data_IF_629775742594
#
_entry.id   IF_629775742594
#
_cell.length_a   1.000
_cell.length_b   1.000
_cell.length_c   1.000
_cell.angle_alpha   90.00
_cell.angle_beta   90.00
_cell.angle_gamma   90.00
#
_symmetry.space_group_name_H-M   'P 1'
#
loop_
_entity.id
_entity.type
_entity.pdbx_description
1 polymer ?
#
# COMPACT_ATOMS: atom_id res chain seq x y z
N UNK A 1 -38.36 10.12 18.16
CA UNK A 1 -38.64 8.68 18.03
C UNK A 1 -37.18 8.89 16.68
N UNK A 2 -36.10 8.25 16.84
CA UNK A 2 -34.84 8.38 15.87
C UNK A 2 -35.54 7.40 15.01
N UNK A 3 -35.86 7.59 13.42
CA UNK A 3 -36.10 6.31 12.81
C UNK A 3 -34.82 5.71 12.04
N UNK A 4 -35.00 4.76 11.51
CA UNK A 4 -34.59 3.99 10.84
C UNK A 4 -33.39 4.84 10.09
N UNK A 5 -33.92 5.34 9.09
CA UNK A 5 -32.83 6.70 8.29
C UNK A 5 -32.15 7.02 9.03
N UNK A 6 -32.04 7.61 10.32
CA UNK A 6 -31.50 8.94 11.27
C UNK A 6 -30.22 7.92 11.47
N UNK A 7 -30.69 7.01 12.43
CA UNK A 7 -29.79 5.94 12.31
C UNK A 7 -28.53 5.28 11.94
N UNK A 8 -29.11 5.04 10.25
CA UNK A 8 -27.98 4.84 9.61
C UNK A 8 -26.74 6.03 8.96
N UNK A 9 -27.84 7.25 8.73
CA UNK A 9 -27.34 8.57 8.50
C UNK A 9 -26.11 8.65 9.92
N UNK A 10 -26.32 8.76 11.13
CA UNK A 10 -25.35 8.69 12.15
C UNK A 10 -24.28 7.78 11.68
N UNK A 11 -24.70 6.42 11.68
CA UNK A 11 -23.51 5.48 11.61
C UNK A 11 -22.93 5.71 10.41
N UNK A 12 -23.19 6.09 9.61
CA UNK A 12 -21.77 6.51 8.46
C UNK A 12 -21.30 7.91 8.54
N UNK A 13 -22.01 8.13 9.15
CA UNK A 13 -21.17 9.96 9.84
C UNK A 13 -20.41 9.71 10.42
N UNK A 14 -20.30 8.52 11.32
CA UNK A 14 -19.28 7.87 12.44
C UNK A 14 -18.55 7.30 11.74
N UNK A 15 -18.74 6.65 10.26
CA UNK A 15 -17.63 5.75 9.62
C UNK A 15 -16.58 7.28 9.58
N UNK A 16 -17.44 7.96 8.34
CA UNK A 16 -16.66 9.03 8.09
C UNK A 16 -15.70 10.33 8.77
N UNK A 17 -16.24 10.57 10.17
CA UNK A 17 -15.61 11.49 10.60
C UNK A 17 -14.60 10.53 11.27
N UNK A 18 -14.48 9.08 11.27
CA UNK A 18 -13.46 8.61 12.30
C UNK A 18 -12.08 8.41 11.43
N UNK A 19 -12.80 8.35 9.96
CA UNK A 19 -11.95 7.83 8.70
C UNK A 19 -10.95 9.72 8.92
N UNK A 20 -11.84 10.40 8.58
CA UNK A 20 -11.16 11.77 8.33
C UNK A 20 -10.05 11.93 9.77
N UNK A 21 -10.74 12.06 10.47
CA UNK A 21 -10.05 11.92 12.41
C UNK A 21 -8.58 11.34 11.91
N UNK A 22 -8.70 9.94 11.23
CA UNK A 22 -7.46 9.32 11.19
C UNK A 22 -6.24 9.80 10.15
N UNK A 23 -6.99 10.35 9.31
CA UNK A 23 -6.15 10.56 7.95
C UNK A 23 -5.84 12.14 8.17
N UNK A 24 -6.27 12.92 9.42
CA UNK A 24 -5.58 14.33 9.45
C UNK A 24 -4.23 14.44 9.61
N UNK A 25 -3.64 13.59 10.00
CA UNK A 25 -1.78 14.09 10.20
C UNK A 25 -1.61 13.93 8.77
N UNK A 26 -1.43 12.77 8.32
CA UNK A 26 -1.35 12.83 6.91
C UNK A 26 -1.42 13.69 5.99
N UNK A 27 -2.99 14.14 6.10
CA UNK A 27 -3.07 15.35 5.58
C UNK A 27 -2.32 16.91 5.56
N UNK A 28 -2.23 17.11 6.48
CA UNK A 28 -1.18 17.72 7.45
C UNK A 28 0.35 17.78 6.64
N UNK A 29 1.10 16.48 6.19
CA UNK A 29 2.21 16.22 5.62
C UNK A 29 2.00 16.53 4.28
N UNK A 30 0.79 16.15 3.33
CA UNK A 30 0.39 16.93 2.28
C UNK A 30 0.18 18.09 1.53
N UNK A 31 0.01 18.86 2.55
CA UNK A 31 -0.43 20.35 2.87
C UNK A 31 1.02 21.16 2.64
N UNK A 32 2.16 20.94 3.30
CA UNK A 32 3.36 20.76 3.49
C UNK A 32 3.97 20.84 1.61
N UNK A 33 5.14 22.19 1.52
CA UNK A 33 5.08 22.31 0.50
C UNK A 33 7.22 22.17 -0.02
N UNK A 34 7.62 22.37 -0.80
CA UNK A 34 8.96 21.82 -0.99
C UNK A 34 10.04 22.59 -0.41
N UNK A 35 9.42 24.04 0.14
CA UNK A 35 10.23 25.23 0.60
C UNK A 35 10.62 24.84 1.76
N UNK A 36 9.31 23.81 2.36
CA UNK A 36 9.30 23.99 4.08
C UNK A 36 8.82 22.15 4.16
N UNK A 37 9.56 21.29 3.77
CA UNK A 37 8.89 20.25 3.62
C UNK A 37 8.79 19.12 5.31
N UNK A 38 8.20 18.39 4.69
CA UNK A 38 7.98 17.55 6.53
C UNK A 38 8.92 17.18 6.93
N UNK A 39 9.44 16.84 8.32
CA UNK A 39 10.69 16.14 8.95
C UNK A 39 9.76 14.47 8.29
N UNK A 40 10.76 13.50 8.54
CA UNK A 40 10.59 12.47 8.69
C UNK A 40 9.59 11.81 9.81
N UNK A 41 10.40 12.47 10.81
CA UNK A 41 9.64 11.99 11.77
C UNK A 41 7.90 12.24 12.23
N UNK A 42 7.90 13.62 11.60
CA UNK A 42 6.49 13.75 11.49
C UNK A 42 5.72 13.09 10.76
N UNK A 43 6.32 12.36 9.75
CA UNK A 43 5.31 11.91 8.90
C UNK A 43 5.40 10.22 9.24
N UNK A 44 6.25 9.67 10.07
CA UNK A 44 6.31 8.67 10.50
C UNK A 44 5.25 8.61 11.98
N UNK A 45 5.03 9.26 12.38
CA UNK A 45 3.98 9.74 13.46
C UNK A 45 2.48 9.76 12.87
N UNK A 46 2.51 10.13 11.88
CA UNK A 46 1.45 10.35 11.16
C UNK A 46 0.84 8.98 10.46
N UNK A 47 2.01 8.48 9.88
CA UNK A 47 1.51 7.01 9.29
C UNK A 47 1.22 5.86 10.46
N UNK A 48 2.05 6.44 11.46
CA UNK A 48 1.54 5.37 12.79
C UNK A 48 0.48 5.37 13.29
N UNK A 49 -0.07 6.87 13.13
CA UNK A 49 -1.70 7.24 13.85
C UNK A 49 -2.75 6.62 12.89
N UNK A 50 -2.62 6.67 11.70
CA UNK A 50 -3.15 6.16 10.84
C UNK A 50 -3.08 4.54 10.79
N UNK A 51 -2.23 3.83 11.28
CA UNK A 51 -2.28 2.53 11.62
C UNK A 51 -2.46 1.85 12.74
N UNK A 52 -2.57 2.80 13.79
CA UNK A 52 -2.86 2.46 15.21
C UNK A 52 -4.47 2.76 15.20
N UNK A 53 -5.07 4.16 14.31
CA UNK A 53 -6.68 3.96 14.19
C UNK A 53 -7.42 2.73 13.55
N UNK A 54 -6.27 1.91 13.09
CA UNK A 54 -7.11 0.76 12.18
C UNK A 54 -8.43 -0.19 12.64
N UNK A 55 -8.07 -0.10 14.40
CA UNK A 55 -9.37 -1.03 14.70
C UNK A 55 -10.79 -0.45 15.32
N UNK A 56 -10.18 1.25 15.30
CA UNK A 56 -11.40 1.91 15.46
C UNK A 56 -12.20 2.62 14.52
N UNK A 57 -11.27 2.20 12.93
CA UNK A 57 -11.82 2.47 11.81
C UNK A 57 -12.83 0.93 11.47
N UNK A 58 -12.36 -0.22 11.59
CA UNK A 58 -12.78 -1.35 11.52
C UNK A 58 -14.43 -1.83 12.62
N UNK A 59 -14.13 -0.76 13.69
CA UNK A 59 -15.24 -0.50 14.50
C UNK A 59 -16.24 -0.36 14.13
N UNK A 60 -15.72 0.91 13.36
CA UNK A 60 -17.11 2.37 12.77
C UNK A 60 -17.72 1.47 11.66
N UNK A 61 -17.15 0.77 11.40
CA UNK A 61 -17.87 -0.07 9.65
C UNK A 61 -18.72 -1.11 10.04
N UNK A 62 -18.01 -1.92 11.34
CA UNK A 62 -18.68 -2.91 12.28
C UNK A 62 -19.94 -2.05 13.12
N UNK A 63 -20.33 -0.84 13.45
CA UNK A 63 -21.37 -0.04 13.97
C UNK A 63 -22.59 0.18 12.79
N UNK A 64 -21.91 0.62 11.67
CA UNK A 64 -22.91 0.57 10.52
C UNK A 64 -23.42 -0.95 9.74
N UNK A 65 -22.44 -2.10 9.75
CA UNK A 65 -23.18 -2.88 9.76
C UNK A 65 -24.47 -3.44 10.84
N UNK A 66 -24.02 -3.44 12.02
CA UNK A 66 -25.15 -3.40 12.94
C UNK A 66 -26.41 -2.82 12.45
N UNK A 67 -25.92 -1.89 12.16
CA UNK A 67 -27.32 -0.79 11.93
C UNK A 67 -28.49 -1.79 10.72
N UNK A 68 -27.45 -2.00 9.52
CA UNK A 68 -28.01 -2.70 8.48
C UNK A 68 -29.02 -4.22 8.85
N UNK A 69 -28.38 -4.74 9.64
CA UNK A 69 -29.17 -5.74 10.28
C UNK A 69 -29.94 -5.64 11.20
N UNK A 70 -30.09 -4.52 11.80
CA UNK A 70 -31.17 -4.21 12.81
C UNK A 70 -32.18 -3.86 11.79
N UNK A 71 -31.82 -2.88 10.27
CA UNK A 71 -32.91 -2.11 9.17
C UNK A 71 -33.61 -3.81 8.90
N UNK A 72 -33.35 -4.76 8.96
CA UNK A 72 -33.83 -5.82 8.42
C UNK A 72 -33.02 -6.87 7.27
N UNK A 73 -31.54 -6.59 6.85
CA UNK A 73 -30.18 -7.21 6.38
C UNK A 73 -30.28 -8.56 7.11
N UNK A 74 -30.79 -9.82 6.32
CA UNK A 74 -29.89 -10.98 6.73
C UNK A 74 -28.06 -11.30 7.30
N UNK A 75 -27.57 -11.19 8.30
CA UNK A 75 -26.69 -11.64 8.35
C UNK A 75 -25.81 -12.42 7.03
N UNK A 76 -26.86 -13.42 6.81
CA UNK A 76 -26.30 -14.70 5.85
C UNK A 76 -26.26 -14.01 4.75
N UNK A 77 -27.28 -12.77 3.97
CA UNK A 77 -27.50 -12.31 3.28
C UNK A 77 -25.98 -11.34 3.17
N UNK A 78 -25.51 -10.50 4.12
CA UNK A 78 -24.35 -9.47 4.33
C UNK A 78 -22.98 -10.46 4.09
N UNK A 79 -22.84 -11.75 5.05
CA UNK A 79 -21.53 -12.65 4.97
C UNK A 79 -21.50 -12.67 3.38
N UNK A 80 -22.66 -13.29 2.72
CA UNK A 80 -22.26 -13.37 1.30
C UNK A 80 -21.78 -12.52 0.35
N UNK A 81 -22.30 -11.01 0.32
CA UNK A 81 -22.26 -9.99 -0.19
C UNK A 81 -20.43 -9.93 0.42
N UNK A 82 -20.26 -9.84 1.13
CA UNK A 82 -19.14 -9.31 1.69
C UNK A 82 -17.87 -10.62 0.88
N UNK A 83 -18.34 -11.83 0.63
CA UNK A 83 -17.55 -12.71 0.65
C UNK A 83 -16.74 -13.57 2.09
N UNK A 84 -17.60 -13.21 2.92
CA UNK A 84 -16.80 -14.09 3.98
C UNK A 84 -17.31 -14.98 4.74
N UNK A 85 -16.84 -16.05 5.29
CA UNK A 85 -17.48 -16.79 6.28
C UNK A 85 -18.86 -16.02 6.92
N UNK A 86 -20.05 -16.81 7.42
CA UNK A 86 -21.05 -16.82 8.35
C UNK A 86 -20.55 -16.25 9.61
N UNK A 87 -19.69 -17.37 10.26
CA UNK A 87 -19.47 -17.19 11.33
C UNK A 87 -18.18 -16.01 11.67
N UNK A 88 -17.47 -15.43 10.55
CA UNK A 88 -16.59 -14.43 10.71
C UNK A 88 -17.18 -13.07 10.78
N UNK A 89 -18.22 -13.44 9.69
CA UNK A 89 -19.60 -12.02 10.25
C UNK A 89 -19.79 -12.04 12.02
N UNK A 90 -20.40 -13.15 12.48
CA UNK A 90 -20.96 -13.32 13.83
C UNK A 90 -20.02 -12.66 14.73
N UNK A 91 -18.77 -13.18 14.55
CA UNK A 91 -17.85 -12.85 15.71
C UNK A 91 -17.64 -11.30 15.37
N UNK A 92 -17.27 -11.12 14.58
CA UNK A 92 -17.10 -9.47 13.67
C UNK A 92 -18.09 -8.57 15.01
N UNK A 93 -19.89 -8.97 14.23
CA UNK A 93 -21.04 -8.40 14.88
C UNK A 93 -20.79 -8.26 16.18
N UNK A 94 -20.23 -9.52 17.39
CA UNK A 94 -20.47 -9.61 18.47
C UNK A 94 -18.92 -8.64 19.14
N UNK A 95 -17.90 -8.49 18.48
CA UNK A 95 -16.62 -8.01 18.99
C UNK A 95 -16.79 -6.73 19.51
N UNK A 96 -16.83 -6.54 21.19
CA UNK A 96 -16.50 -5.17 21.74
C UNK A 96 -15.89 -3.73 20.96
N UNK A 97 -15.94 -2.81 21.53
CA UNK A 97 -15.65 -1.68 20.85
C UNK A 97 -14.13 -1.46 21.60
N UNK A 98 -13.02 -1.26 20.53
CA UNK A 98 -11.65 -1.40 20.60
C UNK A 98 -11.76 -0.59 21.96
N UNK A 99 -10.48 -1.10 22.73
CA UNK A 99 -9.83 -0.07 23.40
C UNK A 99 -8.70 1.14 23.24
N UNK A 100 -8.98 1.81 23.91
CA UNK A 100 -8.16 3.09 23.27
C UNK A 100 -6.69 2.71 23.02
N UNK A 101 -6.50 3.02 22.05
CA UNK A 101 -4.51 2.30 21.62
C UNK A 101 -3.88 3.49 21.91
N UNK A 102 -3.05 3.04 22.85
CA UNK A 102 -1.65 3.89 23.04
C UNK A 102 -0.74 4.61 21.58
N UNK A 103 -0.49 5.08 21.23
CA UNK A 103 0.04 5.90 20.11
C UNK A 103 1.58 5.22 20.19
N UNK A 104 1.96 4.88 19.41
CA UNK A 104 3.01 4.48 19.00
C UNK A 104 4.21 5.36 19.00
N UNK A 105 4.63 4.86 20.06
CA UNK A 105 6.38 6.00 20.86
C UNK A 105 6.93 5.93 19.84
N UNK A 106 8.08 7.16 19.56
CA UNK A 106 9.14 7.21 18.49
C UNK A 106 9.92 7.32 19.17
N UNK A 107 11.29 5.97 19.12
CA UNK A 107 12.13 5.78 20.00
C UNK A 107 13.61 5.94 18.89
N UNK A 108 14.65 6.36 19.05
CA UNK A 108 16.03 6.59 18.71
C UNK A 108 16.88 5.95 17.48
N UNK A 109 16.51 4.22 18.52
CA UNK A 109 16.89 2.98 17.53
C UNK A 109 15.93 2.82 16.19
N UNK A 110 14.85 3.62 16.04
CA UNK A 110 14.14 3.78 14.69
C UNK A 110 14.73 4.45 13.75
N UNK A 111 15.32 5.33 13.42
CA UNK A 111 16.32 5.35 12.49
C UNK A 111 17.41 5.14 12.22
N UNK A 112 18.36 5.35 10.71
CA UNK A 112 19.62 5.19 10.61
C UNK A 112 20.04 6.29 9.99
N UNK A 113 21.47 6.53 9.84
CA UNK A 113 22.16 7.55 9.10
C UNK A 113 22.04 7.50 7.71
N UNK A 114 21.59 8.88 7.08
CA UNK A 114 21.24 8.82 5.55
C UNK A 114 22.27 9.96 5.02
N UNK A 115 22.07 10.01 3.80
CA UNK A 115 22.52 11.25 3.34
C UNK A 115 22.24 12.32 3.17
N UNK A 116 22.19 13.36 3.04
CA UNK A 116 21.13 14.63 3.07
C UNK A 116 20.47 14.64 1.49
N UNK A 117 20.89 14.12 -0.01
CA UNK A 117 20.13 13.75 -0.66
C UNK A 117 18.83 12.86 -0.41
N UNK A 118 18.97 11.93 -0.20
CA UNK A 118 17.80 10.84 0.58
C UNK A 118 17.00 11.30 1.51
N UNK A 119 17.51 12.04 2.51
CA UNK A 119 16.30 12.51 3.00
C UNK A 119 15.84 13.69 2.61
N UNK A 120 16.46 14.42 1.41
CA UNK A 120 15.43 15.57 1.14
C UNK A 120 14.57 15.41 0.10
N UNK A 121 15.25 14.22 -0.25
CA UNK A 121 13.95 13.19 -1.61
C UNK A 121 13.07 12.74 -0.81
N UNK A 122 12.99 12.14 0.27
CA UNK A 122 12.57 11.48 0.88
C UNK A 122 11.01 12.66 1.66
N UNK A 123 11.89 13.41 1.89
CA UNK A 123 11.31 14.74 2.74
C UNK A 123 10.10 15.05 1.44
N UNK A 124 10.63 15.47 0.59
CA UNK A 124 9.77 15.95 -1.02
C UNK A 124 8.77 15.09 -1.54
N UNK A 125 9.36 13.77 -1.75
CA UNK A 125 8.56 12.46 -2.07
C UNK A 125 7.71 12.27 -1.28
N UNK A 126 7.63 12.63 0.26
CA UNK A 126 6.46 12.54 1.45
C UNK A 126 4.94 13.15 1.16
N UNK A 127 5.33 14.41 0.66
CA UNK A 127 4.22 15.34 0.22
C UNK A 127 3.01 14.44 -0.55
N UNK A 128 3.62 14.61 -1.95
CA UNK A 128 3.12 13.67 -3.08
C UNK A 128 2.21 12.54 -2.40
N UNK A 129 3.12 11.43 -2.03
CA UNK A 129 2.78 9.90 -1.57
C UNK A 129 1.48 10.05 -0.86
N UNK A 130 1.62 11.31 0.46
CA UNK A 130 0.48 11.71 1.29
C UNK A 130 -0.85 12.28 0.93
N UNK A 131 -0.45 13.15 0.00
CA UNK A 131 -1.54 13.64 -0.91
C UNK A 131 -2.52 12.19 -1.82
N UNK A 132 -1.54 11.63 -2.56
CA UNK A 132 -2.21 10.26 -3.33
C UNK A 132 -2.98 9.31 -2.49
N UNK A 133 -2.63 9.20 -1.36
CA UNK A 133 -3.28 8.18 -0.15
C UNK A 133 -4.51 8.98 0.19
N UNK A 134 -4.38 10.39 1.09
CA UNK A 134 -5.75 10.81 0.74
C UNK A 134 -6.74 11.08 -0.68
N UNK A 135 -6.60 10.90 -1.76
CA UNK A 135 -7.82 11.12 -2.83
C UNK A 135 -7.76 9.98 -2.65
N UNK A 136 -6.75 8.68 -2.72
CA UNK A 136 -7.13 7.33 -2.63
C UNK A 136 -8.69 6.67 -1.74
N UNK A 137 -8.54 7.43 -0.16
CA UNK A 137 -9.10 7.59 1.03
C UNK A 137 -10.34 7.95 0.25
N UNK A 138 -10.13 9.83 -0.25
CA UNK A 138 -11.38 10.19 -0.33
C UNK A 138 -12.85 9.46 -1.35
N UNK A 139 -11.50 9.18 -2.11
CA UNK A 139 -12.29 8.29 -3.60
C UNK A 139 -13.32 7.33 -3.10
N UNK A 140 -12.94 6.28 -1.79
CA UNK A 140 -13.28 5.33 -1.42
C UNK A 140 -14.22 5.25 -0.17
N UNK A 141 -14.23 6.53 0.11
CA UNK A 141 -15.24 7.16 1.39
C UNK A 141 -16.63 8.35 0.65
N UNK A 142 -16.49 7.92 -0.33
CA UNK A 142 -17.03 9.11 -1.46
C UNK A 142 -18.45 8.49 -1.32
N UNK A 143 -19.00 7.22 -1.52
CA UNK A 143 -20.43 6.59 -1.18
C UNK A 143 -21.08 6.68 0.35
N UNK A 144 -20.11 6.54 0.87
CA UNK A 144 -20.65 6.92 2.69
C UNK A 144 -20.30 7.94 3.01
N UNK A 145 -19.95 9.73 2.80
CA UNK A 145 -20.03 10.54 3.03
C UNK A 145 -21.52 10.87 1.91
N UNK A 146 -21.48 10.48 1.17
CA UNK A 146 -23.40 10.95 0.45
C UNK A 146 -24.27 10.05 1.47
N UNK A 147 -24.41 9.14 2.04
CA UNK A 147 -25.20 8.27 2.75
C UNK A 147 -25.40 9.20 3.70
N UNK A 148 -24.21 9.48 4.45
CA UNK A 148 -23.99 10.61 5.93
C UNK A 148 -24.56 11.50 5.85
N UNK A 149 -24.38 12.11 4.03
CA UNK A 149 -25.14 13.89 5.01
C UNK A 149 -26.55 13.90 4.76
N UNK A 150 -27.19 13.04 4.42
CA UNK A 150 -28.59 12.98 4.60
C UNK A 150 -29.74 13.67 3.85
N UNK A 151 -28.90 14.54 3.25
CA UNK A 151 -29.59 15.74 2.31
C UNK A 151 -30.76 15.35 0.87
N UNK A 152 -30.46 14.22 0.50
CA UNK A 152 -30.91 13.57 -0.82
C UNK A 152 -31.68 12.36 0.33
N UNK A 153 -33.08 12.33 0.42
CA UNK A 153 -33.86 11.47 1.41
C UNK A 153 -33.65 9.89 0.45
N UNK A 154 -33.30 9.96 -0.97
CA UNK A 154 -33.05 8.36 -1.72
C UNK A 154 -31.40 7.91 -1.60
N UNK A 155 -30.58 8.89 -1.13
CA UNK A 155 -29.46 8.41 -0.29
C UNK A 155 -29.03 7.96 1.02
N UNK A 156 -29.85 8.27 1.21
CA UNK A 156 -29.90 7.79 3.26
C UNK A 156 -30.78 6.46 3.37
N UNK A 157 -30.88 5.89 1.92
CA UNK A 157 -31.61 4.65 2.25
C UNK A 157 -30.99 3.18 2.75
N UNK A 158 -31.73 2.04 2.80
CA UNK A 158 -30.74 1.14 3.11
C UNK A 158 -29.67 0.38 2.71
N UNK A 159 -30.57 0.71 1.42
CA UNK A 159 -29.70 -0.56 -0.09
C UNK A 159 -28.76 0.69 -0.32
N UNK A 160 -28.78 2.00 -0.16
CA UNK A 160 -27.37 2.86 -0.74
C UNK A 160 -26.65 2.59 0.58
N UNK A 161 -26.93 2.43 1.78
CA UNK A 161 -25.39 2.27 2.90
C UNK A 161 -25.24 0.68 2.67
N UNK A 162 -25.61 -0.02 2.26
CA UNK A 162 -25.34 -1.66 2.13
C UNK A 162 -24.48 -1.31 0.95
N UNK A 163 -24.88 -0.33 -0.08
CA UNK A 163 -23.57 -0.54 -1.44
C UNK A 163 -22.49 0.13 -0.75
N UNK A 164 -22.74 0.98 -0.24
CA UNK A 164 -21.57 1.89 0.40
C UNK A 164 -20.57 1.58 1.07
N UNK A 165 -21.27 0.47 2.26
CA UNK A 165 -20.03 -0.25 2.77
C UNK A 165 -19.82 -1.84 1.87
N UNK A 166 -20.43 -1.74 1.18
CA UNK A 166 -19.39 -2.73 0.01
C UNK A 166 -18.51 -2.00 -0.48
N UNK A 167 -18.64 -1.32 -1.30
CA UNK A 167 -17.92 -0.28 -1.93
C UNK A 167 -16.35 -0.61 -1.02
N UNK A 168 -16.63 0.24 0.02
CA UNK A 168 -15.60 0.66 1.13
C UNK A 168 -14.70 -0.93 1.69
N UNK A 169 -15.68 -1.81 1.74
CA UNK A 169 -15.06 -3.28 1.75
C UNK A 169 -13.94 -4.01 0.74
N UNK A 170 -14.80 -3.82 -0.57
CA UNK A 170 -13.69 -3.86 -1.63
C UNK A 170 -12.22 -2.91 -1.68
N UNK A 171 -12.75 -1.88 -1.34
CA UNK A 171 -11.63 -0.64 -1.85
C UNK A 171 -10.45 -1.00 -0.35
N UNK A 172 -10.56 -2.24 0.74
CA UNK A 172 -9.47 -2.32 1.80
C UNK A 172 -8.37 -2.78 1.38
N UNK A 173 -8.23 -3.39 0.46
CA UNK A 173 -6.39 -4.23 -0.27
C UNK A 173 -5.96 -2.51 -0.94
N UNK A 174 -6.79 -1.83 -1.43
CA UNK A 174 -6.10 -0.58 -2.22
C UNK A 174 -5.50 0.63 -1.13
N UNK A 175 -6.64 0.67 -0.34
CA UNK A 175 -6.24 1.47 1.17
C UNK A 175 -4.87 1.11 1.42
N UNK A 176 -4.49 0.25 1.76
CA UNK A 176 -3.47 -0.47 2.47
C UNK A 176 -2.65 -0.89 1.35
N UNK A 177 -2.36 -0.80 0.21
CA UNK A 177 -1.15 -0.85 -0.65
C UNK A 177 -1.61 0.77 -1.06
N UNK A 178 -2.51 1.96 -0.47
CA UNK A 178 -2.17 3.42 -0.66
C UNK A 178 -0.68 3.96 0.22
N UNK A 179 -0.49 2.95 1.05
CA UNK A 179 0.59 3.49 2.35
C UNK A 179 1.74 3.29 1.93
N UNK A 180 1.53 1.65 0.68
CA UNK A 180 3.13 1.74 0.77
C UNK A 180 4.46 2.89 -0.02
N UNK A 181 3.80 3.51 -0.54
CA UNK A 181 4.66 5.15 -0.91
C UNK A 181 5.08 6.08 0.04
N UNK A 182 4.12 5.79 1.39
CA UNK A 182 4.78 6.79 2.23
C UNK A 182 5.70 5.73 3.22
N UNK A 183 5.57 4.98 3.26
CA UNK A 183 6.71 3.64 3.66
C UNK A 183 7.72 3.72 3.28
N UNK A 184 7.49 3.55 2.00
CA UNK A 184 9.00 3.84 0.47
C UNK A 184 9.62 4.76 1.05
N UNK A 185 9.02 6.26 1.04
CA UNK A 185 9.76 7.22 1.39
C UNK A 185 10.32 7.87 3.04
N UNK A 186 9.40 6.53 3.60
CA UNK A 186 9.69 6.90 4.87
C UNK A 186 11.54 5.68 4.90
N UNK A 187 11.50 5.02 4.44
CA UNK A 187 12.95 4.13 4.28
C UNK A 187 13.79 5.07 3.78
N UNK A 188 13.55 5.30 2.49
CA UNK A 188 14.41 6.70 1.59
C UNK A 188 15.38 7.33 2.61
N UNK A 189 14.30 8.00 3.71
CA UNK A 189 14.85 8.86 4.85
C UNK A 189 15.39 8.65 5.98
N UNK A 190 15.70 7.03 6.21
CA UNK A 190 16.40 6.22 7.31
C UNK A 190 15.28 5.89 8.01
N UNK A 191 14.60 5.18 8.21
CA UNK A 191 13.32 4.96 8.73
C UNK A 191 13.96 3.29 8.86
N UNK A 192 14.62 2.59 9.74
CA UNK A 192 14.02 1.37 9.80
C UNK A 192 13.15 0.77 8.95
N UNK A 193 13.17 -0.64 8.19
CA UNK A 193 12.22 -1.69 7.90
C UNK A 193 11.97 -2.70 9.18
N UNK A 194 12.89 -3.02 9.88
CA UNK A 194 12.30 -3.45 11.22
C UNK A 194 11.40 -3.06 12.20
N UNK A 195 12.04 -1.85 12.26
CA UNK A 195 10.85 -0.55 13.39
C UNK A 195 9.64 -0.84 12.92
N UNK A 196 10.02 -0.45 11.06
CA UNK A 196 8.20 -0.11 10.46
C UNK A 196 7.47 -1.45 10.63
N UNK A 197 8.03 -2.81 10.44
CA UNK A 197 7.60 -3.83 10.26
C UNK A 197 6.99 -4.24 11.79
N UNK A 198 7.62 -3.85 12.89
CA UNK A 198 6.96 -4.14 14.43
C UNK A 198 6.21 -2.92 14.31
N UNK A 199 6.30 -1.68 13.95
CA UNK A 199 5.31 -0.68 13.90
C UNK A 199 4.07 -0.92 12.99
N UNK A 200 3.62 -1.99 12.06
CA UNK A 200 2.77 -2.38 11.09
C UNK A 200 2.15 -3.49 12.20
N UNK A 201 3.03 -4.24 13.00
CA UNK A 201 2.31 -5.93 13.34
C UNK A 201 2.45 -6.46 12.52
N UNK A 202 3.52 -6.73 11.71
CA UNK A 202 3.70 -7.26 10.42
C UNK A 202 4.81 -8.34 10.38
N UNK A 203 5.11 -9.38 10.01
CA UNK A 203 6.61 -10.19 9.67
C UNK A 203 7.36 -9.04 8.62
N UNK A 204 8.30 -9.05 8.53
CA UNK A 204 9.64 -8.34 8.38
C UNK A 204 9.76 -8.92 6.46
N UNK A 205 9.49 -10.50 6.09
CA UNK A 205 8.86 -10.37 4.80
C UNK A 205 8.24 -9.82 4.00
N UNK A 206 6.69 -9.89 5.39
CA UNK A 206 5.58 -8.86 4.30
C UNK A 206 6.20 -7.71 4.27
N UNK A 207 6.52 -6.94 4.72
CA UNK A 207 7.09 -5.63 4.52
C UNK A 207 8.26 -5.66 3.29
N UNK A 208 8.63 -6.15 3.45
CA UNK A 208 9.57 -5.89 2.21
C UNK A 208 8.99 -6.29 0.94
N UNK A 209 8.04 -7.63 0.94
CA UNK A 209 7.67 -8.04 -0.37
C UNK A 209 6.15 -7.00 -0.76
N UNK A 210 5.79 -6.12 0.28
CA UNK A 210 4.97 -5.05 -0.34
C UNK A 210 5.72 -3.63 -0.57
N UNK A 211 7.50 -3.40 0.05
CA UNK A 211 7.95 -2.43 -0.60
C UNK A 211 8.70 -3.05 -2.05
N UNK A 212 8.87 -3.68 -2.34
CA UNK A 212 9.39 -4.57 -3.58
C UNK A 212 8.93 -3.75 -4.86
N UNK A 213 8.13 -3.73 -5.42
CA UNK A 213 6.84 -2.61 -5.77
C UNK A 213 7.56 -0.94 -5.86
N UNK A 214 8.33 -0.65 -4.73
CA UNK A 214 8.64 0.57 -4.22
C UNK A 214 9.90 1.16 -4.20
N UNK A 215 10.44 1.84 -5.59
CA UNK A 215 11.24 2.09 -6.21
C UNK A 215 12.21 2.79 -5.15
N UNK A 216 11.67 3.54 -4.29
CA UNK A 216 12.14 4.92 -3.68
C UNK A 216 12.44 4.47 -2.60
N UNK A 217 12.03 2.80 -2.06
CA UNK A 217 12.33 2.16 -1.07
C UNK A 217 13.68 1.63 -0.52
N UNK A 218 14.56 1.57 -2.24
CA UNK A 218 16.04 0.94 -2.64
C UNK A 218 16.82 1.36 -3.08
N UNK A 219 16.35 3.05 -3.75
CA UNK A 219 17.21 3.44 -4.00
C UNK A 219 18.46 4.51 -2.95
N UNK A 220 19.59 4.40 -3.51
CA UNK A 220 20.72 5.07 -2.92
C UNK A 220 20.64 6.68 -3.19
N UNK A 221 21.33 7.76 -2.77
CA UNK A 221 21.64 7.98 -3.18
C UNK A 221 22.22 9.00 -4.70
N UNK A 222 22.84 7.52 -5.38
CA UNK A 222 23.58 7.80 -6.98
C UNK A 222 22.34 7.88 -8.21
N UNK A 223 20.99 6.70 -7.26
CA UNK A 223 20.13 6.35 -7.98
C UNK A 223 19.02 7.16 -8.19
N UNK A 224 19.13 8.60 -7.27
CA UNK A 224 17.92 9.38 -6.99
C UNK A 224 18.18 10.55 -8.31
N UNK A 225 16.99 10.68 -9.16
CA UNK A 225 17.03 12.16 -10.23
C UNK A 225 15.72 13.04 -9.53
N UNK A 226 15.99 14.31 -9.09
CA UNK A 226 15.30 15.43 -9.27
C UNK A 226 14.86 15.56 -10.11
N UNK A 227 13.39 15.36 -10.97
CA UNK A 227 12.63 16.04 -11.71
C UNK A 227 12.18 17.21 -11.28
N UNK A 228 12.56 17.88 -10.30
CA UNK A 228 11.78 19.73 -10.01
C UNK A 228 10.49 19.40 -8.96
N UNK A 229 10.00 20.42 -8.60
CA UNK A 229 8.61 20.46 -7.86
C UNK A 229 8.45 19.44 -6.51
N UNK A 230 9.59 18.59 -6.46
CA UNK A 230 9.37 17.73 -4.83
C UNK A 230 9.11 16.33 -5.43
N UNK A 231 9.16 16.41 -6.89
CA UNK A 231 9.02 14.67 -7.64
C UNK A 231 10.45 14.31 -7.52
N UNK A 232 10.68 13.05 -7.42
CA UNK A 232 11.96 12.13 -7.05
C UNK A 232 11.72 10.87 -8.39
N UNK A 233 12.38 10.61 -8.98
CA UNK A 233 12.08 9.44 -9.88
C UNK A 233 13.82 8.15 -9.32
N UNK A 234 13.61 7.21 -9.95
CA UNK A 234 14.71 6.42 -9.35
C UNK A 234 15.76 5.89 -10.66
N UNK A 235 16.66 6.36 -11.15
CA UNK A 235 17.40 5.76 -12.40
C UNK A 235 18.46 4.82 -11.64
N UNK A 236 18.92 3.69 -12.24
CA UNK A 236 19.92 2.88 -11.80
C UNK A 236 21.07 3.83 -12.32
N UNK A 237 22.09 3.99 -11.42
CA UNK A 237 23.08 5.38 -11.75
C UNK A 237 24.46 4.10 -12.21
N UNK A 238 25.10 4.01 -13.08
CA UNK A 238 25.76 3.74 -13.28
C UNK A 238 27.10 3.33 -12.54
N UNK A 239 26.94 3.32 -11.45
CA UNK A 239 28.62 3.41 -10.44
C UNK A 239 28.28 1.89 -10.07
N UNK A 240 30.19 1.48 -9.45
CA UNK A 240 30.25 0.19 -8.92
C UNK A 240 29.90 -0.93 -9.85
N UNK A 241 29.63 -1.84 -8.84
CA UNK A 241 28.72 -3.05 -9.90
C UNK A 241 28.07 -3.45 -11.47
N UNK A 242 27.69 -2.06 -11.55
CA UNK A 242 26.45 -1.77 -12.19
C UNK A 242 27.32 -0.41 -13.24
N UNK A 243 28.52 -0.08 -13.41
CA UNK A 243 29.19 0.58 -14.31
C UNK A 243 29.30 -0.59 -15.49
N UNK A 244 28.92 -0.31 -16.41
CA UNK A 244 29.43 -1.42 -17.68
C UNK A 244 30.74 -1.43 -17.69
N UNK A 245 31.24 -2.95 -17.62
CA UNK A 245 32.99 -3.21 -18.23
C UNK A 245 33.28 -2.39 -19.48
N UNK A 246 34.13 -1.50 -19.59
CA UNK A 246 34.95 -0.66 -20.68
C UNK A 246 33.44 -0.17 -21.65
N UNK A 247 32.93 0.87 -21.92
CA UNK A 247 32.30 0.80 -23.07
C UNK A 247 32.69 1.34 -23.92
N UNK A 248 34.74 1.37 -24.07
CA UNK A 248 35.68 0.97 -25.24
C UNK A 248 36.26 -0.52 -25.18
N UNK A 249 35.31 -0.91 -25.78
CA UNK A 249 36.26 -2.31 -26.42
C UNK A 249 36.02 -1.83 -27.59
N UNK A 250 37.68 -1.83 -28.22
CA UNK A 250 38.20 -1.23 -29.39
C UNK A 250 36.79 -2.08 -30.05
N UNK A 251 36.42 -1.70 -31.34
CA UNK A 251 35.79 -2.56 -32.63
C UNK A 251 36.47 -3.80 -32.80
N UNK A 252 38.04 -3.37 -33.15
CA UNK A 252 38.85 -4.49 -33.38
C UNK A 252 38.83 -5.75 -32.74
N UNK A 253 38.43 -5.67 -31.47
CA UNK A 253 38.65 -6.70 -30.16
C UNK A 253 37.22 -6.99 -30.14
N UNK A 254 36.10 -6.50 -30.20
CA UNK A 254 34.97 -7.32 -30.65
C UNK A 254 34.79 -8.29 -32.07
N UNK A 255 35.49 -7.64 -33.06
CA UNK A 255 35.65 -8.24 -34.16
C UNK A 255 36.37 -9.33 -34.58
N UNK A 256 37.63 -9.44 -33.66
CA UNK A 256 38.21 -10.42 -33.51
C UNK A 256 37.42 -11.67 -32.70
N UNK A 257 36.79 -11.53 -31.44
CA UNK A 257 36.02 -12.45 -30.86
C UNK A 257 35.12 -12.99 -31.54
N UNK A 258 34.39 -12.13 -32.50
CA UNK A 258 33.59 -12.66 -33.27
C UNK A 258 33.99 -13.46 -33.97
N UNK A 259 35.39 -12.97 -34.67
CA UNK A 259 35.89 -13.64 -35.60
C UNK A 259 36.19 -15.72 -35.07
N UNK A 260 37.17 -15.20 -34.06
CA UNK A 260 37.37 -16.68 -33.37
C UNK A 260 35.96 -17.56 -32.65
N UNK A 261 34.95 -16.91 -32.66
CA UNK A 261 33.92 -17.35 -32.15
C UNK A 261 33.03 -18.04 -33.17
N UNK A 262 33.09 -17.19 -34.84
CA UNK A 262 32.17 -18.20 -35.94
C UNK A 262 33.46 -19.16 -36.85
N UNK A 263 34.75 -19.36 -36.36
CA UNK A 263 35.81 -20.32 -36.40
C UNK A 263 35.90 -21.87 -35.82
N UNK A 264 35.33 -21.27 -34.71
CA UNK A 264 34.79 -22.22 -33.61
C UNK A 264 33.89 -22.61 -33.80
N UNK A 265 32.70 -22.41 -34.82
CA UNK A 265 31.30 -22.84 -35.06
C UNK A 265 32.03 -23.58 -36.40
N UNK A 266 32.81 -22.88 -37.34
CA UNK A 266 32.80 -23.70 -38.75
C UNK A 266 33.88 -25.18 -38.37
N UNK A 267 34.49 -25.14 -37.29
CA UNK A 267 35.39 -26.24 -36.77
C UNK A 267 34.66 -27.12 -36.23
N UNK A 268 33.40 -26.83 -35.52
CA UNK A 268 32.59 -27.50 -34.70
C UNK A 268 31.29 -27.79 -35.11
N UNK A 269 30.91 -27.72 -36.61
CA UNK A 269 29.62 -28.04 -37.47
C UNK A 269 28.73 -28.73 -36.84
N UNK A 270 27.29 -28.62 -36.96
CA UNK A 270 25.98 -29.03 -36.01
C UNK A 270 25.90 -30.54 -36.04
N UNK A 271 26.62 -31.69 -35.16
CA UNK A 271 26.24 -32.73 -34.95
C UNK A 271 25.87 -32.90 -33.70
N UNK A 272 24.69 -32.47 -32.61
CA UNK A 272 24.35 -33.49 -32.00
C UNK A 272 22.83 -33.16 -31.14
N UNK A 273 22.01 -33.42 -31.70
CA UNK A 273 20.35 -33.66 -31.41
C UNK A 273 19.65 -32.37 -30.28
N UNK A 274 19.19 -32.03 -31.43
CA UNK A 274 17.73 -31.67 -31.15
C UNK A 274 16.80 -32.47 -31.22
N UNK A 275 15.92 -33.42 -29.62
CA UNK A 275 14.83 -34.06 -29.81
C UNK A 275 14.09 -33.42 -29.18
N UNK A 276 13.44 -31.88 -30.29
CA UNK A 276 11.95 -32.13 -29.56
C UNK A 276 10.95 -32.89 -29.62
N UNK A 277 10.67 -33.76 -28.25
CA UNK A 277 9.23 -34.95 -28.42
C UNK A 277 8.40 -33.88 -27.76
N UNK A 278 7.64 -33.95 -28.52
CA UNK A 278 6.33 -32.70 -28.18
C UNK A 278 5.31 -34.31 -27.38
N UNK A 279 3.61 -33.83 -26.87
CA UNK A 279 2.74 -34.83 -26.01
C UNK A 279 3.25 -35.49 -24.77
N UNK A 280 1.94 -35.33 -23.61
CA UNK A 280 0.76 -35.21 -23.90
C UNK A 280 0.85 -35.41 -22.06
N UNK A 281 -1.01 -34.82 -21.83
CA UNK A 281 -1.04 -34.74 -20.35
C UNK A 281 -1.17 -35.81 -19.77
N UNK A 282 -1.39 -35.96 -18.08
CA UNK A 282 -1.92 -36.79 -17.52
C UNK A 282 -1.75 -38.12 -17.43
N UNK A 283 -1.55 -38.47 -15.87
CA UNK A 283 -2.55 -38.55 -14.69
C UNK A 283 -1.60 -39.09 -13.70
N UNK A 284 -2.66 -39.35 -12.35
CA UNK A 284 -2.29 -39.44 -11.02
C UNK A 284 -1.89 -41.12 -10.87
N UNK A 285 -1.11 -41.67 -9.69
CA UNK A 285 -1.29 -42.52 -8.70
C UNK A 285 -0.33 -43.21 -8.07
N UNK A 286 0.24 -43.45 -7.13
CA UNK A 286 0.49 -44.03 -5.72
C UNK A 286 1.53 -45.07 -5.81
N UNK A 287 1.81 -45.02 -4.57
CA UNK A 287 2.76 -45.52 -3.54
C UNK A 287 3.87 -47.56 -4.25
N UNK A 288 4.97 -47.19 -3.62
CA UNK A 288 4.83 -48.17 -2.99
C UNK A 288 5.66 -47.84 -1.75
#
# INVERSE_FOLDING_TARGET
MTTTTDRIIAAANAVRTTHLAALRPLAEVAGRTVAAPPTVEAALAAALHLIAARPALDHAITELLRELVAAGISSTKLARLMSIRHSTLTDRLAAPAPAAQAMPELHYGMFRRKDKVSIRAARESLIGAARDLGRTYASALRPISTVSQGSVPEAATVDAALEAVLHLHRSRAALDAALDPVLACLVLGGVRRMSLAEALDVHPNTLQRRLMGQPLAHARHADLVDEGEGKWSVAPAEVGRYKPADPELEPALVEAAVAEAITAVAENGPSARAREYSATVAESRVAF
#
